data_IF_680139065461
#
_entry.id   IF_680139065461
#
_cell.length_a   1.000
_cell.length_b   1.000
_cell.length_c   1.000
_cell.angle_alpha   90.00
_cell.angle_beta   90.00
_cell.angle_gamma   90.00
#
_symmetry.space_group_name_H-M   'P 1'
#
loop_
_entity.id
_entity.type
_entity.pdbx_description
1 polymer ?
#
# COMPACT_ATOMS: atom_id res chain seq x y z
N UNK A 1 -36.21 -5.21 -5.45
CA UNK A 1 -35.13 -5.94 -4.66
C UNK A 1 -36.00 -5.41 -3.48
N UNK A 2 -35.94 -6.74 -2.59
CA UNK A 2 -36.35 -6.64 -1.21
C UNK A 2 -34.76 -5.90 -0.15
N UNK A 3 -35.92 -5.43 0.92
CA UNK A 3 -35.03 -4.46 1.73
C UNK A 3 -33.72 -5.39 2.11
N UNK A 4 -34.11 -6.83 2.64
CA UNK A 4 -32.72 -7.77 2.95
C UNK A 4 -31.75 -7.44 1.99
N UNK A 5 -32.39 -7.44 0.53
CA UNK A 5 -30.76 -8.32 -0.60
C UNK A 5 -30.21 -6.45 -0.67
N UNK A 6 -30.96 -5.25 -0.15
CA UNK A 6 -30.08 -4.11 -0.14
C UNK A 6 -29.49 -3.94 0.82
N UNK A 7 -29.79 -4.58 2.02
CA UNK A 7 -28.87 -4.42 3.06
C UNK A 7 -27.82 -5.81 2.91
N UNK A 8 -27.76 -6.20 2.64
CA UNK A 8 -26.64 -7.54 2.15
C UNK A 8 -25.47 -7.10 1.54
N UNK A 9 -26.28 -5.90 0.15
CA UNK A 9 -25.74 -5.62 -0.88
C UNK A 9 -24.65 -4.15 -0.48
N UNK A 10 -25.11 -3.74 0.55
CA UNK A 10 -24.57 -2.50 0.90
C UNK A 10 -23.66 -3.16 2.04
N UNK A 11 -23.58 -3.76 2.73
CA UNK A 11 -22.37 -4.60 3.41
C UNK A 11 -21.67 -5.48 2.76
N UNK A 12 -21.80 -6.40 1.47
CA UNK A 12 -20.69 -6.40 0.41
C UNK A 12 -19.97 -5.15 -0.06
N UNK A 13 -20.58 -4.14 -0.44
CA UNK A 13 -19.77 -3.24 -0.88
C UNK A 13 -18.87 -2.65 0.63
N UNK A 14 -19.57 -2.27 1.47
CA UNK A 14 -18.27 -1.97 2.71
C UNK A 14 -17.10 -2.89 2.95
N UNK A 15 -17.47 -4.56 2.77
CA UNK A 15 -16.44 -5.05 3.39
C UNK A 15 -15.34 -5.49 1.80
N UNK A 16 -15.82 -5.13 0.43
CA UNK A 16 -14.94 -4.93 -0.13
C UNK A 16 -14.36 -4.01 -0.56
N UNK A 17 -14.50 -2.76 0.07
CA UNK A 17 -13.94 -1.28 0.03
C UNK A 17 -13.06 -1.47 1.15
N UNK A 18 -13.33 -2.26 2.67
CA UNK A 18 -12.02 -2.54 3.33
C UNK A 18 -11.34 -3.58 2.98
N UNK A 19 -11.61 -4.68 2.25
CA UNK A 19 -10.71 -5.58 2.19
C UNK A 19 -9.51 -4.81 0.77
N UNK A 20 -10.09 -4.25 -0.43
CA UNK A 20 -9.24 -3.33 -1.13
C UNK A 20 -8.19 -2.56 -0.40
N UNK A 21 -8.82 -1.50 0.83
CA UNK A 21 -8.15 -0.81 1.50
C UNK A 21 -6.76 -1.57 2.07
N UNK A 22 -7.08 -2.45 2.73
CA UNK A 22 -5.83 -3.55 3.61
C UNK A 22 -5.32 -4.38 1.83
N UNK A 23 -5.88 -4.65 1.28
CA UNK A 23 -5.32 -5.17 -0.31
C UNK A 23 -4.33 -3.66 -0.63
N UNK A 24 -4.56 -2.51 -0.92
CA UNK A 24 -3.60 -2.22 -1.19
C UNK A 24 -2.73 -0.94 -0.05
N UNK A 25 -2.69 -1.22 1.02
CA UNK A 25 -1.80 -0.65 2.31
C UNK A 25 -0.88 -2.55 2.00
N UNK A 26 -1.32 -3.41 2.31
CA UNK A 26 0.01 -4.79 2.43
C UNK A 26 0.68 -4.97 1.13
N UNK A 27 -0.15 -4.80 -0.04
CA UNK A 27 0.79 -5.20 -1.35
C UNK A 27 1.38 -3.75 -1.75
N UNK A 28 1.39 -2.50 -1.16
CA UNK A 28 2.51 -1.53 -1.33
C UNK A 28 3.55 -1.61 -0.18
N UNK A 29 3.28 -1.81 0.99
CA UNK A 29 3.86 -2.41 1.79
C UNK A 29 5.09 -3.30 1.50
N UNK A 30 4.51 -4.54 1.22
CA UNK A 30 5.18 -5.60 0.74
C UNK A 30 6.56 -5.40 -0.58
N UNK A 31 5.40 -4.58 -1.20
CA UNK A 31 6.40 -4.18 -2.21
C UNK A 31 7.75 -3.75 -2.25
N UNK A 32 7.52 -2.54 -1.16
CA UNK A 32 8.58 -1.80 -0.81
C UNK A 32 9.96 -2.25 -0.06
N UNK A 33 9.42 -3.30 0.55
CA UNK A 33 10.60 -3.99 1.75
C UNK A 33 10.88 -4.87 1.01
N UNK A 34 10.09 -5.39 -0.24
CA UNK A 34 10.87 -6.61 -1.24
C UNK A 34 12.23 -5.68 -1.97
N UNK A 35 11.60 -5.01 -2.80
CA UNK A 35 12.01 -3.55 -3.89
C UNK A 35 13.55 -3.51 -2.76
N UNK A 36 13.35 -3.14 -1.85
CA UNK A 36 14.42 -2.41 -1.09
C UNK A 36 15.98 -3.23 -0.88
N UNK A 37 15.31 -4.60 -0.20
CA UNK A 37 16.09 -5.48 0.10
C UNK A 37 16.43 -6.52 -0.96
N UNK A 38 16.33 -6.47 -2.26
CA UNK A 38 16.51 -7.52 -3.58
C UNK A 38 17.46 -7.06 -4.25
N UNK A 39 17.95 -8.25 -5.19
CA UNK A 39 19.14 -7.62 -6.25
C UNK A 39 18.15 -7.26 -7.57
N UNK A 40 18.70 -6.53 -8.38
CA UNK A 40 18.50 -5.90 -9.39
C UNK A 40 17.74 -6.49 -10.23
N UNK A 41 17.50 -8.51 -10.75
CA UNK A 41 16.72 -8.99 -11.36
C UNK A 41 15.45 -8.82 -10.44
N UNK A 42 15.06 -9.35 -9.54
CA UNK A 42 14.11 -9.56 -8.71
C UNK A 42 13.52 -7.92 -8.59
N UNK A 43 14.11 -6.88 -8.40
CA UNK A 43 13.91 -5.33 -8.41
C UNK A 43 12.98 -5.13 -9.41
N UNK A 44 13.66 -5.56 -11.02
CA UNK A 44 12.68 -5.89 -12.10
C UNK A 44 11.15 -6.66 -11.82
N UNK A 45 11.37 -7.96 -11.72
CA UNK A 45 10.48 -8.50 -11.15
C UNK A 45 9.50 -8.03 -10.12
N UNK A 46 9.46 -7.69 -9.16
CA UNK A 46 8.46 -6.92 -8.31
C UNK A 46 8.32 -5.73 -8.85
N UNK A 47 8.78 -4.94 -9.73
CA UNK A 47 7.91 -3.50 -10.50
C UNK A 47 7.53 -3.94 -11.46
N UNK A 48 7.49 -4.85 -12.44
CA UNK A 48 6.48 -5.56 -13.37
C UNK A 48 5.75 -6.54 -12.83
N UNK A 49 5.34 -7.10 -11.89
CA UNK A 49 4.33 -7.63 -10.79
C UNK A 49 3.31 -6.56 -10.50
N UNK A 50 4.23 -5.56 -9.61
CA UNK A 50 3.24 -4.58 -8.89
C UNK A 50 2.25 -3.87 -10.24
N UNK A 51 2.88 -3.49 -11.71
CA UNK A 51 2.58 -3.21 -12.45
C UNK A 51 1.16 -3.93 -13.27
N UNK A 52 1.73 -5.19 -13.61
CA UNK A 52 0.83 -6.34 -13.81
C UNK A 52 -0.45 -5.99 -12.87
N UNK A 53 -0.37 -5.81 -11.30
CA UNK A 53 -1.33 -6.03 -10.77
C UNK A 53 -2.41 -5.14 -10.71
N UNK A 54 -1.83 -3.61 -10.85
CA UNK A 54 -2.49 -2.40 -11.10
C UNK A 54 -3.48 -2.44 -12.69
N UNK A 55 -2.67 -3.16 -13.53
CA UNK A 55 -3.85 -3.23 -14.67
C UNK A 55 -4.61 -4.45 -14.70
N UNK A 56 -4.55 -5.53 -14.25
CA UNK A 56 -5.48 -6.29 -13.55
C UNK A 56 -6.70 -5.83 -12.48
N UNK A 57 -6.36 -4.72 -11.58
CA UNK A 57 -7.17 -4.09 -11.11
C UNK A 57 -7.57 -3.20 -11.98
N UNK A 58 -7.08 -2.36 -12.83
CA UNK A 58 -7.76 -1.28 -13.42
C UNK A 58 -8.96 -2.44 -14.38
N UNK A 59 -8.48 -3.33 -15.24
CA UNK A 59 -9.29 -4.19 -15.82
C UNK A 59 -10.42 -5.13 -15.16
N UNK A 60 -10.46 -5.61 -14.07
CA UNK A 60 -11.49 -6.42 -13.20
C UNK A 60 -11.68 -5.82 -12.18
N UNK A 61 -11.56 -4.87 -11.79
CA UNK A 61 -12.21 -4.09 -10.43
C UNK A 61 -13.28 -3.11 -10.66
N UNK A 62 -14.10 -2.70 -9.79
CA UNK A 62 -15.03 -1.64 -10.15
C UNK A 62 -14.02 -0.28 -9.62
N UNK A 63 -14.45 1.23 -10.52
CA UNK A 63 -13.54 2.21 -10.27
C UNK A 63 -13.73 2.50 -8.55
N UNK A 64 -14.74 1.93 -7.88
CA UNK A 64 -14.91 2.49 -6.42
C UNK A 64 -13.73 1.51 -5.72
N UNK A 65 -13.57 0.48 -5.78
CA UNK A 65 -12.79 -0.69 -5.48
C UNK A 65 -11.07 0.06 -5.50
N UNK A 66 -11.09 0.19 -7.17
CA UNK A 66 -9.63 0.83 -6.80
C UNK A 66 -9.04 2.27 -6.48
N UNK A 67 -10.29 3.29 -6.24
CA UNK A 67 -10.38 4.40 -5.34
C UNK A 67 -9.70 3.51 -4.31
N UNK A 68 -10.70 2.72 -3.16
CA UNK A 68 -9.99 2.12 -1.70
C UNK A 68 -9.09 1.40 -1.78
N UNK A 69 -8.67 0.76 -2.72
CA UNK A 69 -6.95 0.65 -2.85
C UNK A 69 -6.25 1.52 -2.83
N UNK A 70 -6.14 2.36 -3.75
CA UNK A 70 -5.61 3.53 -3.93
C UNK A 70 -5.00 4.44 -2.45
N UNK A 71 -6.05 4.24 -1.85
CA UNK A 71 -6.19 4.84 -0.43
C UNK A 71 -5.34 4.30 0.93
N UNK A 72 -5.23 3.09 0.50
CA UNK A 72 -5.01 2.01 1.38
C UNK A 72 -3.17 2.33 0.94
N UNK A 73 -3.15 1.50 -0.43
CA UNK A 73 -1.93 2.05 -1.21
C UNK A 73 -0.62 3.08 -0.38
N UNK A 74 -1.79 4.55 -0.33
CA UNK A 74 -1.19 5.78 -0.25
C UNK A 74 -0.56 5.77 1.21
N UNK A 75 -1.55 5.16 2.24
CA UNK A 75 -1.05 5.14 3.50
C UNK A 75 -0.08 4.55 3.72
N UNK A 76 0.10 3.40 3.25
CA UNK A 76 1.10 2.87 3.41
C UNK A 76 2.43 3.21 2.67
N UNK A 77 2.66 4.05 1.60
CA UNK A 77 3.81 4.78 1.06
C UNK A 77 3.97 5.74 2.24
N UNK A 78 2.96 6.75 2.64
CA UNK A 78 3.20 7.53 3.64
C UNK A 78 3.75 7.34 4.52
N UNK A 79 3.63 6.46 5.51
CA UNK A 79 4.04 5.98 6.48
C UNK A 79 5.38 5.29 6.17
N UNK A 80 5.97 4.38 5.27
CA UNK A 80 7.08 4.27 5.06
C UNK A 80 8.44 5.42 4.38
N UNK A 81 7.32 6.47 4.12
CA UNK A 81 8.50 7.97 3.97
C UNK A 81 8.51 8.70 4.93
N UNK A 82 7.74 8.61 6.22
CA UNK A 82 7.66 9.58 7.24
C UNK A 82 8.95 8.68 8.47
N UNK A 83 8.91 7.30 8.36
CA UNK A 83 9.43 6.58 9.37
C UNK A 83 11.33 6.94 8.90
N UNK A 84 11.41 7.62 7.60
CA UNK A 84 12.76 7.33 7.28
C UNK A 84 13.27 8.63 8.12
N UNK A 85 12.54 9.76 8.14
CA UNK A 85 13.13 11.06 8.59
C UNK A 85 13.49 11.21 10.12
N UNK A 86 12.90 10.08 10.97
CA UNK A 86 13.15 10.17 12.26
C UNK A 86 14.25 9.45 12.62
N UNK A 87 14.76 8.57 11.20
CA UNK A 87 16.02 7.38 11.87
C UNK A 87 17.13 8.82 11.89
N UNK A 88 17.01 9.46 10.34
CA UNK A 88 18.42 10.12 9.79
C UNK A 88 18.29 11.11 11.17
N UNK A 89 17.36 11.86 11.87
CA UNK A 89 17.15 13.03 12.75
C UNK A 89 18.01 12.45 13.95
N UNK A 90 18.14 11.32 14.44
CA UNK A 90 18.44 10.37 15.68
C UNK A 90 20.07 10.73 15.31
N UNK A 91 20.32 9.89 13.82
CA UNK A 91 21.87 9.99 13.81
C UNK A 91 22.50 11.00 13.93
N UNK A 92 22.02 12.36 12.98
CA UNK A 92 22.59 13.35 13.53
C UNK A 92 22.77 14.08 14.67
N UNK A 93 21.77 13.66 15.81
CA UNK A 93 22.06 14.39 17.19
C UNK A 93 23.11 13.51 17.78
N UNK A 94 22.97 11.91 17.62
CA UNK A 94 23.81 11.38 18.14
C UNK A 94 25.47 11.20 17.55
N UNK A 95 25.59 12.06 16.44
CA UNK A 95 26.88 12.24 16.08
C UNK A 95 27.28 13.66 16.31
N UNK A 96 26.36 14.28 16.51
CA UNK A 96 26.85 16.43 17.33
C UNK A 96 26.99 15.75 18.78
N UNK A 97 26.53 14.90 19.36
CA UNK A 97 26.59 14.86 21.56
C UNK A 97 27.95 13.99 21.34
N UNK A 98 28.42 13.39 20.28
CA UNK A 98 30.31 12.74 20.13
C UNK A 98 30.96 13.61 19.73
N UNK A 99 30.82 15.18 19.71
CA UNK A 99 31.89 15.67 19.37
C UNK A 99 31.93 17.46 19.77
N UNK A 100 31.38 16.94 21.31
CA UNK A 100 31.51 17.94 22.07
C UNK A 100 32.72 17.39 23.12
#
# INVERSE_FOLDING_TARGET
>A
MDTFEQILSILGFVIRALGFSVLGYGVVRFTLDAYYKAVWQVQIAIAIGFFALLIGLTNYSSPASMGTFAIGASVALFMQFSGKKEEETQEEDAKASKKK
#
